data_IF_595217407176
#
_entry.id   IF_595217407176
#
_cell.length_a   1.000
_cell.length_b   1.000
_cell.length_c   1.000
_cell.angle_alpha   90.00
_cell.angle_beta   90.00
_cell.angle_gamma   90.00
#
_symmetry.space_group_name_H-M   'P 1'
#
loop_
_entity.id
_entity.type
_entity.pdbx_description
1 polymer ?
#
# COMPACT_ATOMS: atom_id res chain seq x y z
N UNK A 1 3.82 4.83 11.29
CA UNK A 1 4.94 4.79 10.94
C UNK A 1 5.29 5.32 9.01
N UNK A 2 6.51 5.86 8.87
CA UNK A 2 6.61 6.35 7.44
C UNK A 2 7.50 5.16 6.47
N UNK A 3 6.87 5.02 5.24
CA UNK A 3 7.65 3.69 4.45
C UNK A 3 7.65 4.42 3.20
N UNK A 4 8.60 3.83 2.11
CA UNK A 4 9.30 4.62 1.29
C UNK A 4 9.10 3.00 -0.21
N UNK A 5 8.18 2.77 -0.75
CA UNK A 5 7.78 1.56 -1.62
C UNK A 5 8.82 1.46 -2.47
N UNK A 6 9.76 0.40 -2.81
CA UNK A 6 10.47 0.50 -4.50
C UNK A 6 9.88 1.20 -5.46
N UNK A 7 10.70 1.57 -6.56
CA UNK A 7 9.80 2.38 -7.74
C UNK A 7 9.23 1.16 -8.35
N UNK A 8 8.61 1.51 -9.75
CA UNK A 8 8.74 0.26 -10.79
C UNK A 8 9.86 -0.20 -11.66
N UNK A 9 10.81 0.17 -11.02
CA UNK A 9 12.18 -0.39 -11.54
C UNK A 9 12.57 -1.22 -10.61
N UNK A 10 11.80 -1.32 -9.66
CA UNK A 10 12.82 -2.81 -8.86
C UNK A 10 12.42 -4.03 -9.23
N UNK A 11 13.27 -4.88 -8.68
CA UNK A 11 12.56 -6.27 -9.15
C UNK A 11 11.55 -6.82 -7.94
N UNK A 12 11.11 -7.90 -8.53
CA UNK A 12 9.99 -8.96 -7.68
C UNK A 12 10.40 -9.07 -6.18
N UNK A 13 11.92 -9.25 -6.00
CA UNK A 13 11.78 -9.80 -4.58
C UNK A 13 11.84 -8.38 -3.77
N UNK A 14 12.67 -7.61 -4.39
CA UNK A 14 12.98 -5.81 -3.66
C UNK A 14 11.38 -5.90 -3.34
N UNK A 15 10.04 -6.01 -4.32
CA UNK A 15 9.09 -5.69 -3.69
C UNK A 15 8.46 -6.44 -3.06
N UNK A 16 8.56 -7.88 -3.30
CA UNK A 16 7.96 -8.60 -2.32
C UNK A 16 8.13 -8.40 -0.79
N UNK A 17 9.53 -7.92 -0.36
CA UNK A 17 10.09 -8.41 0.76
C UNK A 17 10.15 -7.07 1.19
N UNK A 18 9.08 -6.06 0.75
CA UNK A 18 9.04 -4.83 1.00
C UNK A 18 7.83 -4.89 1.68
N UNK A 19 6.48 -5.24 1.03
CA UNK A 19 5.48 -5.32 1.59
C UNK A 19 5.23 -6.34 2.64
N UNK A 20 6.22 -7.65 2.56
CA UNK A 20 6.23 -9.02 3.98
C UNK A 20 6.60 -8.39 4.78
N UNK A 21 7.84 -7.16 4.71
CA UNK A 21 7.77 -6.66 6.15
C UNK A 21 6.96 -5.23 6.55
N UNK A 22 6.78 -5.06 5.93
CA UNK A 22 5.34 -3.80 6.09
C UNK A 22 4.12 -4.68 6.89
N UNK A 23 4.13 -5.73 6.65
CA UNK A 23 2.93 -6.48 7.04
C UNK A 23 3.24 -6.79 8.37
N UNK A 24 4.01 -7.61 8.51
CA UNK A 24 4.46 -8.09 10.01
C UNK A 24 5.03 -6.77 10.67
N UNK A 25 5.38 -5.54 10.26
CA UNK A 25 5.36 -4.05 11.22
C UNK A 25 3.79 -3.73 11.91
N UNK A 26 3.50 -3.57 10.89
CA UNK A 26 2.06 -3.75 10.73
C UNK A 26 1.25 -4.45 12.06
N UNK A 27 1.45 -5.74 11.73
CA UNK A 27 0.56 -6.58 12.89
C UNK A 27 1.33 -6.78 14.11
N UNK A 28 2.94 -6.62 14.41
CA UNK A 28 3.26 -6.58 15.88
C UNK A 28 2.95 -5.02 16.21
N UNK A 29 2.40 -4.08 15.67
CA UNK A 29 2.57 -3.44 16.39
C UNK A 29 0.89 -3.19 17.27
N UNK A 30 1.16 -3.14 18.04
CA UNK A 30 -0.14 -3.12 19.44
C UNK A 30 -1.39 -2.12 19.75
N UNK A 31 -0.85 -0.79 19.02
CA UNK A 31 -1.37 0.55 19.23
C UNK A 31 -3.15 0.45 18.78
N UNK A 32 -4.35 0.88 19.14
CA UNK A 32 -5.01 0.97 18.86
C UNK A 32 -5.93 1.63 17.58
N UNK A 33 -4.69 3.21 17.52
CA UNK A 33 -4.83 3.06 16.35
C UNK A 33 -3.42 2.66 15.26
N UNK A 34 -3.77 2.34 13.99
CA UNK A 34 -2.42 2.34 13.51
C UNK A 34 -2.37 3.24 12.27
N UNK A 35 -1.44 4.09 12.09
CA UNK A 35 -1.30 5.35 10.67
C UNK A 35 0.16 4.78 10.25
N UNK A 36 -0.39 4.35 8.58
CA UNK A 36 0.85 4.23 7.80
C UNK A 36 0.89 5.30 7.05
N UNK A 37 1.97 6.02 7.07
CA UNK A 37 1.67 7.64 5.96
C UNK A 37 3.10 6.38 4.87
N UNK A 38 3.50 7.01 3.88
CA UNK A 38 4.44 7.02 2.63
C UNK A 38 3.86 6.79 1.23
N UNK A 39 5.46 7.37 1.11
CA UNK A 39 5.06 6.84 -0.88
C UNK A 39 5.34 5.92 -1.39
N UNK A 40 4.04 5.06 -1.73
CA UNK A 40 3.94 4.01 -2.17
C UNK A 40 4.73 3.57 -3.94
N UNK A 41 5.21 4.82 -3.98
CA UNK A 41 5.14 4.81 -6.07
C UNK A 41 3.88 4.25 -6.51
N UNK A 42 2.71 4.51 -5.80
CA UNK A 42 1.35 3.69 -6.70
C UNK A 42 0.97 4.79 -7.70
N UNK A 43 0.18 4.13 -9.06
CA UNK A 43 0.21 5.21 -9.62
C UNK A 43 -1.38 4.28 -9.49
N UNK A 44 -2.46 4.77 -9.40
CA UNK A 44 -3.94 4.45 -8.87
C UNK A 44 -4.35 5.04 -10.52
N UNK A 45 -5.98 3.82 -10.89
CA UNK A 45 -6.87 4.78 -11.98
C UNK A 45 -7.30 5.71 -10.66
N UNK A 46 -8.31 5.87 -11.35
CA UNK A 46 -9.48 7.42 -11.07
C UNK A 46 -10.72 5.90 -10.70
N UNK A 47 -10.34 5.99 -8.83
CA UNK A 47 -11.18 4.72 -8.62
C UNK A 47 -13.04 4.72 -8.73
N UNK A 48 -14.01 3.90 -8.99
CA UNK A 48 -14.96 3.42 -9.25
C UNK A 48 -15.33 3.65 -6.98
N UNK A 49 -16.24 3.48 -6.71
CA UNK A 49 -16.63 4.01 -5.54
C UNK A 49 -16.14 2.95 -4.50
N UNK A 50 -15.79 1.86 -4.66
CA UNK A 50 -14.98 0.77 -3.72
C UNK A 50 -13.82 0.90 -3.40
N UNK A 51 -13.20 1.74 -3.72
CA UNK A 51 -11.52 2.00 -3.77
C UNK A 51 -11.33 3.52 -2.85
N UNK A 52 -12.11 3.92 -2.42
CA UNK A 52 -12.60 4.92 -1.05
C UNK A 52 -11.09 5.14 -0.11
N UNK A 53 -10.25 3.91 0.02
CA UNK A 53 -9.58 3.90 0.54
C UNK A 53 -8.25 4.22 0.13
N UNK A 54 -7.77 4.26 -1.61
CA UNK A 54 -6.48 4.89 -2.29
C UNK A 54 -6.94 6.82 -2.61
N UNK A 55 -8.02 7.21 -2.49
CA UNK A 55 -8.49 8.65 -2.83
C UNK A 55 -8.10 8.95 -4.07
N UNK A 56 -8.81 10.14 -4.75
CA UNK A 56 -9.38 10.11 -6.09
C UNK A 56 -8.04 10.67 -6.70
N UNK A 57 -6.83 11.18 -6.36
CA UNK A 57 -5.91 11.72 -6.90
C UNK A 57 -4.77 10.98 -8.10
N UNK A 58 -5.69 9.37 -8.24
CA UNK A 58 -4.85 8.41 -9.36
C UNK A 58 -4.84 9.10 -10.58
N UNK A 59 -3.86 9.17 -10.87
CA UNK A 59 -3.36 9.92 -12.83
C UNK A 59 -2.46 9.14 -13.11
N UNK A 60 -3.34 8.22 -14.06
CA UNK A 60 -2.60 7.32 -14.83
C UNK A 60 -3.08 5.24 -14.75
N UNK A 61 -2.49 4.49 -15.65
CA UNK A 61 -3.02 3.36 -15.36
C UNK A 61 -2.08 2.81 -14.37
N UNK A 62 -2.95 1.68 -13.60
CA UNK A 62 -2.80 1.05 -12.45
C UNK A 62 -1.38 0.52 -12.25
N UNK A 63 0.05 0.79 -12.05
CA UNK A 63 0.99 -0.42 -11.76
C UNK A 63 0.97 -0.83 -10.40
N UNK A 64 2.10 -2.15 -10.75
CA UNK A 64 1.85 -3.39 -9.97
C UNK A 64 1.64 -2.69 -8.72
N UNK A 65 2.61 -1.52 -7.79
CA UNK A 65 2.40 -0.82 -6.90
C UNK A 65 1.01 -0.39 -6.51
N UNK A 66 0.41 -0.17 -7.27
CA UNK A 66 -1.19 0.00 -7.41
C UNK A 66 -1.75 -0.84 -6.74
N UNK A 67 -1.64 -1.53 -7.13
CA UNK A 67 -2.93 -3.24 -6.76
C UNK A 67 -2.18 -3.93 -5.44
N UNK A 68 -0.98 -4.04 -5.20
CA UNK A 68 -0.43 -4.49 -4.23
C UNK A 68 -0.74 -3.86 -2.26
N UNK A 69 -0.93 -2.54 -2.07
CA UNK A 69 -1.03 -1.99 -0.74
C UNK A 69 -2.44 -2.40 -1.05
N UNK A 70 -3.49 -2.77 -1.93
CA UNK A 70 -4.98 -3.24 -1.59
C UNK A 70 -5.27 -4.25 -0.94
N UNK A 71 -3.81 -5.15 -1.74
CA UNK A 71 -4.35 -6.62 -1.11
C UNK A 71 -3.40 -6.83 0.99
N UNK A 72 -2.49 -5.50 1.45
CA UNK A 72 -2.13 -5.04 2.54
C UNK A 72 -3.27 -4.77 3.24
N UNK A 73 -3.85 -4.01 2.60
CA UNK A 73 -5.17 -3.15 3.53
C UNK A 73 -5.84 -4.12 3.95
N UNK A 74 -6.75 -4.78 3.18
CA UNK A 74 -7.34 -5.90 3.71
C UNK A 74 -6.90 -7.22 4.54
N UNK A 75 -5.67 -7.56 4.40
CA UNK A 75 -4.77 -8.32 5.05
C UNK A 75 -4.90 -8.12 6.65
N UNK A 76 -4.60 -6.66 6.60
CA UNK A 76 -4.20 -5.96 7.97
C UNK A 76 -5.32 -5.47 8.96
N UNK A 77 -6.58 -5.18 8.54
CA UNK A 77 -7.90 -5.15 8.81
C UNK A 77 -7.29 -2.82 8.72
N UNK A 78 -6.54 -2.05 7.90
CA UNK A 78 -6.61 -0.87 7.98
C UNK A 78 -7.58 0.10 7.79
N UNK A 79 -8.46 -0.68 7.06
CA UNK A 79 -10.11 0.24 6.69
C UNK A 79 -10.71 -0.10 8.03
N UNK A 80 -11.48 1.56 8.35
CA UNK A 80 -12.92 1.00 9.10
C UNK A 80 -13.45 1.66 7.99
#
# INVERSE_FOLDING_TARGET
>A
MNCYSPTDSADEHKLGAFYYQLEEIIRSVKPYYKFVDGDFNARLEMANESEYSFGIFGSGERNENGTRPAGLLSATRLFH
#
